data_IF_867836137125
#
_entry.id   IF_867836137125
#
_cell.length_a   1.000
_cell.length_b   1.000
_cell.length_c   1.000
_cell.angle_alpha   90.00
_cell.angle_beta   90.00
_cell.angle_gamma   90.00
#
_symmetry.space_group_name_H-M   'P 1'
#
loop_
_entity.id
_entity.type
_entity.pdbx_description
1 polymer ?
#
# COMPACT_ATOMS: atom_id res chain seq x y z
N UNK A 1 -22.75 3.04 -11.30
CA UNK A 1 -21.85 3.65 -10.45
C UNK A 1 -21.07 3.17 -9.96
N UNK A 2 -19.77 3.65 -10.64
CA UNK A 2 -18.80 2.51 -10.01
C UNK A 2 -18.74 3.18 -8.60
N UNK A 3 -17.68 2.05 -8.06
CA UNK A 3 -16.95 2.34 -6.25
C UNK A 3 -16.21 3.46 -6.16
N UNK A 4 -16.80 4.28 -4.90
CA UNK A 4 -16.53 5.74 -4.75
C UNK A 4 -15.01 6.30 -4.36
N UNK A 5 -14.61 4.87 -4.82
CA UNK A 5 -12.53 4.98 -4.44
C UNK A 5 -12.28 4.48 -5.13
N UNK A 6 -12.50 4.69 -6.15
CA UNK A 6 -11.06 4.13 -7.72
C UNK A 6 -10.42 5.02 -8.29
N UNK A 7 -9.06 5.03 -7.80
CA UNK A 7 -7.65 5.19 -8.44
C UNK A 7 -7.19 4.95 -9.73
N UNK A 8 -6.91 5.38 -10.54
CA UNK A 8 -5.80 4.90 -11.45
C UNK A 8 -4.31 4.49 -11.15
N UNK A 9 -4.22 3.69 -11.34
CA UNK A 9 -2.38 2.62 -11.10
C UNK A 9 -2.11 2.98 -12.23
N UNK A 10 -1.55 4.25 -13.20
CA UNK A 10 -1.34 4.32 -14.26
C UNK A 10 0.93 4.23 -13.93
N UNK A 11 1.02 4.38 -12.96
CA UNK A 11 2.68 4.41 -12.80
C UNK A 11 2.92 2.80 -11.55
N UNK A 12 1.65 1.91 -11.50
CA UNK A 12 2.15 0.70 -11.42
C UNK A 12 1.80 1.10 -9.67
N UNK A 13 3.28 0.11 -9.41
CA UNK A 13 3.37 -0.45 -7.82
C UNK A 13 3.76 1.19 -6.87
N UNK A 14 4.33 2.32 -7.97
CA UNK A 14 4.82 3.15 -7.20
C UNK A 14 3.71 3.75 -7.11
N UNK A 15 2.70 4.51 -7.31
CA UNK A 15 1.42 5.06 -7.66
C UNK A 15 0.86 4.62 -6.58
N UNK A 16 0.69 2.43 -6.52
CA UNK A 16 -0.10 2.52 -5.23
C UNK A 16 0.54 2.61 -4.11
N UNK A 17 2.27 2.80 -3.60
CA UNK A 17 2.89 2.82 -2.77
C UNK A 17 2.63 4.45 -2.26
N UNK A 18 2.51 5.03 -3.02
CA UNK A 18 1.99 6.75 -2.42
C UNK A 18 0.39 7.01 -2.22
N UNK A 19 -0.43 6.03 -2.55
CA UNK A 19 -1.70 6.20 -2.37
C UNK A 19 -1.44 5.61 -1.05
N UNK A 20 -0.80 4.49 -0.71
CA UNK A 20 -0.68 3.60 0.74
C UNK A 20 -0.40 4.30 1.68
N UNK A 21 0.95 4.87 1.62
CA UNK A 21 1.26 5.95 2.56
C UNK A 21 0.33 7.29 2.45
N UNK A 22 -0.22 7.80 2.18
CA UNK A 22 -1.45 8.67 2.43
C UNK A 22 -2.68 8.19 3.45
N UNK A 23 -2.70 6.86 3.37
CA UNK A 23 -3.75 6.40 3.54
C UNK A 23 -3.70 5.48 5.01
N UNK A 24 -2.72 4.61 5.05
CA UNK A 24 -2.36 3.74 5.96
C UNK A 24 -1.44 4.42 7.02
N UNK A 25 -1.65 3.92 8.18
CA UNK A 25 -0.76 3.83 9.28
C UNK A 25 0.12 2.97 9.99
N UNK A 26 0.75 3.25 10.90
CA UNK A 26 2.35 1.80 11.16
C UNK A 26 0.82 1.19 11.84
N UNK A 27 1.29 -0.07 11.96
CA UNK A 27 -0.04 -1.57 12.34
C UNK A 27 -1.43 -1.48 11.58
N UNK A 28 -1.47 -1.00 10.60
CA UNK A 28 -2.95 -0.82 9.35
C UNK A 28 -2.33 -2.35 8.72
N UNK A 29 -3.42 -2.77 8.38
CA UNK A 29 -3.16 -3.99 7.52
C UNK A 29 -3.33 -3.66 6.06
N UNK A 30 -2.81 -4.35 5.08
CA UNK A 30 -2.75 -3.74 3.99
C UNK A 30 -3.03 -5.29 2.90
N UNK A 31 -4.45 -5.42 1.91
CA UNK A 31 -4.38 -6.44 1.35
C UNK A 31 -4.95 -6.45 0.17
N UNK A 32 -4.16 -6.68 -0.75
CA UNK A 32 -3.94 -6.60 -2.11
C UNK A 32 -5.13 -7.88 -2.77
N UNK A 33 -6.35 -7.63 -3.41
CA UNK A 33 -6.94 -8.77 -3.90
C UNK A 33 -7.66 -8.64 -5.39
N UNK A 34 -7.45 -9.57 -5.88
CA UNK A 34 -7.12 -9.16 -7.29
C UNK A 34 -6.71 -10.48 -8.22
N UNK A 35 -6.42 -9.81 -9.37
CA UNK A 35 -5.58 -11.10 -10.13
C UNK A 35 -4.31 -10.24 -10.65
N UNK A 36 -3.31 -11.12 -11.78
CA UNK A 36 -2.42 -10.80 -12.45
C UNK A 36 -1.35 -9.77 -11.88
N UNK A 37 -1.40 -8.54 -12.26
CA UNK A 37 0.03 -7.63 -11.63
C UNK A 37 -0.52 -7.02 -10.32
N UNK A 38 -1.26 -7.36 -9.59
CA UNK A 38 -1.45 -7.12 -8.05
C UNK A 38 -0.78 -7.53 -7.11
N UNK A 39 -0.83 -9.12 -7.48
CA UNK A 39 0.89 -9.98 -6.28
C UNK A 39 2.07 -9.34 -6.39
N UNK A 40 2.49 -9.17 -7.84
CA UNK A 40 3.74 -8.38 -8.13
C UNK A 40 3.32 -7.14 -7.35
N UNK A 41 2.60 -6.17 -7.46
CA UNK A 41 2.32 -4.97 -6.85
C UNK A 41 2.72 -5.13 -4.98
N UNK A 42 1.95 -6.09 -5.05
CA UNK A 42 1.96 -6.41 -3.23
C UNK A 42 3.64 -7.07 -2.87
N UNK A 43 4.29 -7.79 -3.53
CA UNK A 43 5.61 -7.70 -3.63
C UNK A 43 6.42 -6.79 -3.55
N UNK A 44 6.60 -5.87 -4.19
CA UNK A 44 7.66 -4.78 -4.61
C UNK A 44 7.08 -3.87 -3.15
N UNK A 45 5.76 -3.29 -2.74
CA UNK A 45 5.27 -2.47 -1.55
C UNK A 45 5.81 -2.09 -0.59
N UNK A 46 6.41 -3.24 -0.15
CA UNK A 46 7.60 -2.97 0.90
C UNK A 46 8.78 -2.55 1.06
N UNK A 47 9.00 -2.67 -0.28
CA UNK A 47 10.46 -2.44 -0.47
C UNK A 47 10.55 -0.61 -1.17
N UNK A 48 9.17 -0.39 -1.28
CA UNK A 48 8.86 1.09 -1.87
C UNK A 48 8.05 1.88 -0.83
N UNK A 49 7.41 1.70 0.37
CA UNK A 49 7.22 2.16 1.49
C UNK A 49 8.56 1.77 2.80
N UNK A 50 9.80 2.89 2.48
CA UNK A 50 10.52 2.42 3.87
C UNK A 50 10.16 2.99 5.11
N UNK A 51 10.54 2.47 5.47
CA UNK A 51 10.39 2.01 7.20
C UNK A 51 9.86 3.48 7.97
N UNK A 52 9.09 4.08 7.81
CA UNK A 52 8.57 5.31 8.50
C UNK A 52 8.54 4.68 10.30
N UNK A 53 9.15 3.62 10.49
CA UNK A 53 10.30 3.53 11.82
C UNK A 53 9.14 2.35 12.45
N UNK A 54 9.99 1.34 12.81
CA UNK A 54 10.02 0.73 14.28
C UNK A 54 10.20 1.58 15.73
N UNK A 55 9.83 2.95 15.72
CA UNK A 55 10.30 3.75 16.72
C UNK A 55 8.27 3.91 16.95
N UNK A 56 7.24 3.24 16.49
CA UNK A 56 5.70 3.47 16.81
C UNK A 56 5.29 2.26 17.78
N UNK A 57 5.88 1.10 17.32
CA UNK A 57 5.99 -0.20 17.77
C UNK A 57 6.54 -0.95 19.42
N UNK A 58 6.28 0.13 20.46
CA UNK A 58 6.87 0.02 21.45
C UNK A 58 6.21 0.12 22.88
N UNK A 59 4.83 -0.49 22.88
CA UNK A 59 3.99 0.41 23.87
C UNK A 59 2.92 -0.80 23.62
N UNK A 60 3.51 -2.00 24.40
CA UNK A 60 2.70 -2.98 25.12
C UNK A 60 3.30 -3.87 26.02
#
# INVERSE_FOLDING_TARGET
QGHGSVLPAEAGAEALSHHVRALARPGDLVIGMGAGTITEWMHLLPKLLPDADMAAGGAA
#
